data_IF_662738833864
#
_entry.id   IF_662738833864
#
_cell.length_a   1.000
_cell.length_b   1.000
_cell.length_c   1.000
_cell.angle_alpha   90.00
_cell.angle_beta   90.00
_cell.angle_gamma   90.00
#
_symmetry.space_group_name_H-M   'P 1'
#
loop_
_entity.id
_entity.type
_entity.pdbx_description
1 polymer ?
#
# COMPACT_ATOMS: atom_id res chain seq x y z
N UNK A 1 -22.94 0.06 -8.75
CA UNK A 1 -21.49 -0.46 -8.76
C UNK A 1 -21.69 -1.65 -8.20
N UNK A 2 -20.83 -2.48 -7.93
CA UNK A 2 -20.46 -4.16 -7.55
C UNK A 2 -19.26 -4.43 -7.40
N UNK A 3 -18.59 -4.61 -6.20
CA UNK A 3 -17.64 -5.65 -6.15
C UNK A 3 -17.07 -6.92 -5.68
N UNK A 4 -16.14 -8.05 -6.25
CA UNK A 4 -16.42 -8.91 -6.14
C UNK A 4 -15.07 -8.97 -4.68
N UNK A 5 -15.16 -10.23 -3.89
CA UNK A 5 -13.95 -10.20 -3.01
C UNK A 5 -13.26 -10.91 -3.28
N UNK A 6 -12.05 -10.82 -3.26
CA UNK A 6 -11.34 -11.98 -3.90
C UNK A 6 -10.43 -12.70 -3.26
N UNK A 7 -9.76 -12.26 -2.13
CA UNK A 7 -8.77 -12.54 -0.80
C UNK A 7 -9.04 -11.76 -0.12
N UNK A 8 -8.61 -12.38 1.06
CA UNK A 8 -8.09 -11.46 2.79
C UNK A 8 -6.37 -11.83 2.53
N UNK A 9 -5.79 -10.94 2.71
CA UNK A 9 -4.40 -11.10 2.85
C UNK A 9 -4.30 -10.27 4.29
N UNK A 10 -3.28 -11.21 5.49
CA UNK A 10 -2.96 -10.64 6.29
C UNK A 10 -1.62 -10.17 6.82
N UNK A 11 -1.41 -9.05 6.95
CA UNK A 11 -0.18 -8.31 7.37
C UNK A 11 -0.02 -8.28 8.83
N UNK A 12 1.30 -9.21 8.96
CA UNK A 12 2.16 -9.48 10.38
C UNK A 12 3.38 -8.48 10.02
N UNK A 13 3.02 -7.16 10.81
CA UNK A 13 4.11 -6.16 11.40
C UNK A 13 5.17 -6.91 12.62
N UNK A 14 5.00 -7.79 12.79
CA UNK A 14 6.32 -7.94 13.82
C UNK A 14 6.27 -7.57 15.08
N UNK A 15 5.99 -6.44 14.77
CA UNK A 15 5.70 -5.40 16.28
C UNK A 15 4.24 -4.45 16.08
N UNK A 16 4.00 -4.62 18.05
CA UNK A 16 3.10 -4.01 17.96
C UNK A 16 3.42 -2.66 19.07
N UNK A 17 3.03 -1.21 18.42
CA UNK A 17 3.61 -0.27 19.15
C UNK A 17 2.85 -0.06 19.94
N UNK A 18 1.19 -0.92 20.48
CA UNK A 18 0.16 -0.80 21.13
C UNK A 18 0.58 -1.74 22.57
N UNK A 19 0.84 -1.19 23.54
CA UNK A 19 0.57 -1.37 24.96
C UNK A 19 -1.36 -2.05 25.61
N UNK A 20 -1.09 -2.99 25.50
CA UNK A 20 -2.55 -3.56 26.11
C UNK A 20 -2.76 -4.42 27.31
N UNK A 21 -2.86 -4.16 28.37
CA UNK A 21 -2.77 -4.85 29.41
C UNK A 21 -3.34 -6.03 29.86
N UNK A 22 -4.72 -5.79 28.92
CA UNK A 22 -5.77 -6.57 29.03
C UNK A 22 -6.26 -7.28 27.94
N UNK A 23 -5.41 -7.27 27.06
CA UNK A 23 -5.98 -8.01 25.63
C UNK A 23 -4.62 -8.22 24.93
N UNK A 24 -4.62 -9.23 23.94
CA UNK A 24 -3.37 -9.56 23.24
C UNK A 24 -2.77 -8.25 22.62
N UNK A 25 -1.49 -8.28 21.91
CA UNK A 25 -1.21 -7.36 21.22
C UNK A 25 -1.18 -7.40 19.87
N UNK A 26 -1.84 -6.08 18.92
CA UNK A 26 -2.75 -6.24 17.90
C UNK A 26 -1.86 -6.02 16.81
N UNK A 27 -0.88 -6.96 16.42
CA UNK A 27 0.58 -7.47 15.23
C UNK A 27 -0.16 -7.67 13.83
N UNK A 28 -1.19 -7.59 13.88
CA UNK A 28 -1.22 -7.67 12.58
C UNK A 28 -2.57 -7.08 11.72
N UNK A 29 -2.61 -6.50 10.71
CA UNK A 29 -3.95 -5.80 10.04
C UNK A 29 -4.15 -6.64 8.79
N UNK A 30 -5.61 -6.45 8.48
CA UNK A 30 -6.14 -7.07 7.67
C UNK A 30 -6.17 -6.25 6.10
N UNK A 31 -5.96 -7.20 5.15
CA UNK A 31 -6.00 -6.15 3.58
C UNK A 31 -7.02 -7.21 2.90
N UNK A 32 -7.51 -6.56 2.35
CA UNK A 32 -9.04 -6.86 1.27
C UNK A 32 -8.86 -6.84 0.08
N UNK A 33 -8.54 -7.85 -0.85
CA UNK A 33 -8.68 -7.41 -2.39
C UNK A 33 -9.91 -7.42 -3.15
N UNK A 34 -10.03 -6.54 -3.77
CA UNK A 34 -11.56 -6.34 -4.42
C UNK A 34 -11.40 -6.38 -5.73
N UNK A 35 -12.14 -6.98 -6.86
CA UNK A 35 -11.77 -6.64 -8.14
C UNK A 35 -13.51 -5.85 -8.55
N UNK A 36 -13.52 -4.92 -9.58
CA UNK A 36 -15.10 -4.27 -9.85
C UNK A 36 -15.60 -5.74 -10.87
N UNK A 37 -17.27 -6.03 -10.58
CA UNK A 37 -17.37 -6.37 -11.15
C UNK A 37 -17.88 -6.44 -12.31
N UNK A 38 -17.94 -6.64 -13.45
CA UNK A 38 -17.33 -8.35 -13.77
C UNK A 38 -16.08 -8.44 -14.32
N UNK A 39 -15.13 -7.66 -13.95
CA UNK A 39 -13.76 -7.11 -14.26
C UNK A 39 -12.86 -8.92 -13.57
N UNK A 40 -11.82 -9.24 -14.74
CA UNK A 40 -10.81 -10.22 -14.01
C UNK A 40 -10.19 -9.78 -13.51
N UNK A 41 -9.14 -10.34 -12.27
CA UNK A 41 -8.09 -10.09 -11.86
C UNK A 41 -6.98 -9.90 -13.01
N UNK A 42 -6.41 -8.74 -12.66
CA UNK A 42 -4.94 -8.17 -13.43
C UNK A 42 -4.37 -8.46 -12.63
N UNK A 43 -3.64 -9.73 -12.51
CA UNK A 43 -2.88 -10.55 -11.02
C UNK A 43 -2.10 -11.60 -11.90
N UNK A 44 -1.03 -11.58 -11.38
CA UNK A 44 0.19 -12.72 -12.10
C UNK A 44 1.16 -12.90 -10.67
N UNK A 45 0.57 -13.94 -9.93
CA UNK A 45 1.47 -14.30 -8.52
C UNK A 45 3.09 -14.56 -8.98
N UNK A 46 3.48 -15.00 -10.02
CA UNK A 46 4.95 -15.47 -10.39
C UNK A 46 5.30 -14.37 -9.82
N UNK A 47 5.31 -12.87 -10.23
CA UNK A 47 5.87 -11.66 -10.06
C UNK A 47 6.53 -10.95 -8.33
N UNK A 48 5.84 -12.08 -7.69
CA UNK A 48 5.70 -11.34 -6.32
C UNK A 48 6.82 -12.24 -5.73
N UNK A 49 7.62 -11.68 -5.77
CA UNK A 49 9.33 -12.09 -5.11
C UNK A 49 9.01 -12.45 -3.47
N UNK A 50 8.68 -11.70 -2.92
CA UNK A 50 8.53 -11.40 -1.66
C UNK A 50 7.91 -12.24 -0.96
N UNK A 51 6.45 -12.45 -1.20
CA UNK A 51 5.25 -12.68 -0.70
C UNK A 51 4.40 -13.73 -1.24
N UNK A 52 4.29 -14.88 -1.10
CA UNK A 52 3.71 -16.18 -1.98
C UNK A 52 2.44 -16.42 -1.26
N UNK A 53 2.50 -16.47 -0.36
CA UNK A 53 1.04 -16.58 0.86
C UNK A 53 0.43 -15.62 0.95
N UNK A 54 -0.51 -15.51 1.76
CA UNK A 54 -2.18 -14.98 2.37
C UNK A 54 -1.29 -14.20 3.92
N UNK A 55 -0.35 -14.32 4.18
CA UNK A 55 0.59 -13.79 5.17
C UNK A 55 1.50 -13.02 5.35
N UNK A 56 1.41 -11.67 5.12
CA UNK A 56 3.38 -11.15 4.76
C UNK A 56 3.62 -10.80 5.98
N UNK A 57 4.90 -11.09 6.06
CA UNK A 57 5.80 -10.56 7.46
C UNK A 57 6.94 -9.61 6.88
N UNK A 58 6.39 -8.45 7.55
CA UNK A 58 7.05 -7.16 7.13
C UNK A 58 6.91 -6.29 8.51
N UNK A 59 8.37 -5.59 8.70
CA UNK A 59 8.05 -4.84 9.85
C UNK A 59 7.65 -3.10 9.70
N UNK A 60 6.83 -2.62 10.25
CA UNK A 60 6.51 -1.39 10.03
C UNK A 60 7.62 -0.39 10.59
N UNK A 61 8.36 0.62 9.42
CA UNK A 61 9.07 1.70 9.94
C UNK A 61 8.24 2.64 10.99
N UNK A 62 9.24 3.08 11.77
CA UNK A 62 8.51 4.02 12.08
C UNK A 62 8.88 5.54 11.47
N UNK A 63 7.77 6.17 10.93
CA UNK A 63 8.14 7.72 10.71
C UNK A 63 8.10 8.69 11.47
N UNK A 64 8.29 9.32 12.04
CA UNK A 64 8.02 10.45 12.78
C UNK A 64 7.00 11.76 12.47
N UNK A 65 7.15 11.58 11.29
CA UNK A 65 6.32 12.48 10.32
C UNK A 65 4.78 11.80 10.32
N UNK A 66 4.31 11.07 10.72
CA UNK A 66 3.08 10.18 10.39
C UNK A 66 2.73 9.30 11.62
N UNK A 67 1.55 8.96 11.75
CA UNK A 67 1.23 8.37 13.10
C UNK A 67 1.22 6.89 13.02
N UNK A 68 0.95 6.40 11.72
CA UNK A 68 0.62 4.91 11.05
C UNK A 68 1.07 4.62 9.98
N UNK A 69 2.65 5.07 9.28
CA UNK A 69 2.72 4.70 7.93
C UNK A 69 3.08 2.79 7.73
N UNK A 70 2.59 2.49 6.61
CA UNK A 70 2.58 1.49 5.91
C UNK A 70 3.92 1.62 5.47
N UNK A 71 4.82 0.50 5.26
CA UNK A 71 6.06 0.76 4.38
C UNK A 71 6.12 0.48 3.00
N UNK A 72 6.82 0.85 2.50
CA UNK A 72 6.89 0.47 0.48
C UNK A 72 6.87 -0.50 0.45
N UNK A 73 6.95 -1.77 1.07
CA UNK A 73 7.20 -3.08 0.73
C UNK A 73 5.53 -3.41 0.28
N UNK A 74 4.61 -2.44 1.26
CA UNK A 74 3.35 -3.37 1.00
C UNK A 74 2.62 -2.59 -0.04
N UNK A 75 2.35 -1.78 -0.92
CA UNK A 75 2.19 -1.68 -2.41
C UNK A 75 3.01 -1.87 -3.43
N UNK A 76 4.54 -2.32 -2.87
CA UNK A 76 5.85 -2.58 -3.67
C UNK A 76 4.92 -3.83 -4.43
N UNK A 77 4.69 -5.12 -3.41
CA UNK A 77 4.23 -6.37 -3.66
C UNK A 77 2.94 -5.75 -4.37
N UNK A 78 1.67 -5.52 -3.91
CA UNK A 78 0.94 -5.48 -5.16
C UNK A 78 1.03 -4.86 -5.91
N UNK A 79 1.86 -4.00 -6.57
CA UNK A 79 2.29 -3.41 -8.12
C UNK A 79 3.11 -4.32 -8.59
N UNK A 80 4.11 -5.32 -8.14
CA UNK A 80 4.92 -6.47 -8.93
C UNK A 80 3.99 -7.45 -9.43
N UNK A 81 2.50 -7.56 -8.41
CA UNK A 81 1.72 -8.50 -9.31
C UNK A 81 0.59 -8.36 -10.28
N UNK A 82 0.54 -6.93 -10.49
CA UNK A 82 0.04 -6.36 -11.37
C UNK A 82 0.52 -7.22 -12.91
N UNK A 83 -0.12 -7.72 -13.67
CA UNK A 83 0.01 -8.67 -15.16
C UNK A 83 0.23 -7.38 -16.20
N UNK A 84 -0.43 -6.60 -16.26
CA UNK A 84 -0.96 -5.41 -17.08
C UNK A 84 -0.75 -4.21 -16.95
N UNK A 85 0.62 -3.69 -16.52
CA UNK A 85 0.77 -2.48 -16.72
C UNK A 85 0.94 -1.52 -17.86
N UNK A 86 -0.12 -1.15 -18.47
CA UNK A 86 0.03 -0.33 -19.83
C UNK A 86 -0.11 1.18 -19.28
N UNK A 87 0.14 1.93 -20.56
CA UNK A 87 0.01 3.48 -20.50
C UNK A 87 -1.08 4.00 -19.70
N UNK A 88 -2.53 3.10 -19.62
CA UNK A 88 -3.88 3.56 -19.21
C UNK A 88 -3.61 3.43 -17.55
N UNK A 89 -3.03 2.34 -16.64
CA UNK A 89 -2.76 1.65 -15.74
C UNK A 89 -2.30 2.94 -14.84
N UNK A 90 -3.82 3.12 -14.30
CA UNK A 90 -3.70 4.36 -12.82
C UNK A 90 -3.48 4.32 -11.59
N UNK A 91 -2.78 4.32 -10.72
CA UNK A 91 -2.53 3.88 -9.67
C UNK A 91 -3.27 5.29 -8.33
N UNK A 92 -4.56 4.98 -7.88
CA UNK A 92 -5.43 5.91 -7.09
C UNK A 92 -5.33 5.63 -5.86
N UNK A 93 -5.05 6.49 -4.61
CA UNK A 93 -5.30 6.63 -3.52
C UNK A 93 -5.98 7.71 -2.54
N UNK A 94 -6.71 7.47 -2.12
CA UNK A 94 -8.08 8.08 -1.39
C UNK A 94 -7.58 8.76 -0.23
N UNK A 95 -6.49 7.97 0.25
CA UNK A 95 -5.93 8.34 1.32
C UNK A 95 -4.56 8.79 1.84
N UNK A 96 -4.00 9.47 0.49
CA UNK A 96 -2.58 9.16 0.44
C UNK A 96 -1.48 9.67 1.13
N UNK A 97 -1.86 10.04 2.13
CA UNK A 97 -1.05 10.29 3.59
C UNK A 97 -0.26 11.26 2.99
N UNK A 98 1.52 10.73 3.47
CA UNK A 98 3.02 11.25 3.14
C UNK A 98 2.67 10.89 1.89
N UNK A 99 2.18 10.04 1.05
CA UNK A 99 2.38 10.03 -0.24
C UNK A 99 3.42 8.11 -0.73
N UNK A 100 3.66 7.52 0.08
CA UNK A 100 3.80 6.24 0.39
C UNK A 100 3.57 5.46 -0.86
N UNK A 101 1.89 5.20 -1.04
CA UNK A 101 2.05 4.45 -2.74
C UNK A 101 2.27 5.25 -3.63
N UNK A 102 2.05 6.42 -4.10
CA UNK A 102 2.12 7.54 -4.99
C UNK A 102 3.33 7.27 -5.36
N UNK A 103 4.39 7.65 -4.32
CA UNK A 103 5.85 7.44 -4.75
C UNK A 103 6.16 5.73 -5.36
N UNK A 104 5.65 4.39 -4.67
CA UNK A 104 5.91 3.77 -5.23
C UNK A 104 5.50 3.43 -6.45
N UNK A 105 4.00 3.76 -6.83
CA UNK A 105 3.74 4.03 -8.00
C UNK A 105 4.58 4.61 -9.39
N UNK A 106 4.91 5.92 -8.67
CA UNK A 106 6.27 6.83 -9.68
C UNK A 106 7.40 5.60 -9.58
N UNK A 107 7.74 4.73 -8.92
CA UNK A 107 9.55 4.11 -9.13
C UNK A 107 8.80 3.00 -9.92
N UNK A 108 7.83 2.14 -10.36
CA UNK A 108 7.49 1.55 -11.39
C UNK A 108 6.65 2.06 -12.88
N UNK A 109 6.84 3.58 -13.17
CA UNK A 109 6.67 4.11 -14.12
C UNK A 109 4.85 4.01 -14.17
N UNK A 110 4.83 4.08 -13.55
CA UNK A 110 2.73 4.36 -13.40
C UNK A 110 2.22 5.18 -13.17
N UNK A 111 1.12 5.54 -13.96
CA UNK A 111 0.40 6.52 -13.61
C UNK A 111 -0.12 6.85 -12.37
N UNK A 112 0.01 7.99 -11.29
CA UNK A 112 -0.29 7.71 -10.41
C UNK A 112 -1.93 9.05 -9.81
N UNK A 113 -2.79 8.93 -8.77
CA UNK A 113 -3.35 10.16 -8.57
C UNK A 113 -3.24 9.70 -6.76
N UNK A 114 -3.86 10.87 -5.81
CA UNK A 114 -4.10 10.42 -4.59
C UNK A 114 -4.96 11.56 -4.13
N UNK A 115 -5.54 11.35 -3.09
CA UNK A 115 -6.17 12.37 -2.44
C UNK A 115 -5.69 12.21 -0.82
N UNK A 116 -5.50 13.40 -0.56
CA UNK A 116 -5.61 13.41 1.20
C UNK A 116 -6.07 14.84 2.02
N UNK A 117 -6.32 14.72 2.85
CA UNK A 117 -7.20 16.04 3.94
C UNK A 117 -6.62 16.91 4.50
N UNK A 118 -5.10 16.49 4.75
CA UNK A 118 -4.50 16.82 5.71
C UNK A 118 -3.53 17.74 4.65
N UNK A 119 -3.35 19.06 4.97
CA UNK A 119 -2.42 19.86 4.15
C UNK A 119 -1.15 20.02 4.17
N UNK A 120 -0.46 19.66 5.41
CA UNK A 120 0.48 18.76 5.89
C UNK A 120 1.36 18.07 4.91
N UNK A 121 0.67 16.53 5.46
CA UNK A 121 0.47 15.92 4.26
C UNK A 121 0.79 15.97 2.83
N UNK A 122 0.33 16.40 2.47
CA UNK A 122 -0.31 16.98 0.73
C UNK A 122 1.57 17.57 0.30
N UNK A 123 1.67 18.19 1.66
CA UNK A 123 3.20 19.06 1.22
C UNK A 123 4.06 18.25 1.31
N UNK A 124 4.08 17.07 2.25
CA UNK A 124 4.97 15.96 2.11
C UNK A 124 5.22 15.01 1.48
N UNK A 125 3.74 14.45 0.31
CA UNK A 125 3.57 13.79 -0.22
C UNK A 125 4.18 14.61 -1.53
N UNK A 126 4.30 15.78 -1.98
CA UNK A 126 4.23 16.57 -3.18
C UNK A 126 5.82 16.65 -3.28
N UNK A 127 6.74 16.83 -1.93
CA UNK A 127 7.77 16.88 -1.60
C UNK A 127 8.76 15.57 -2.19
N UNK A 128 8.17 14.77 -1.60
CA UNK A 128 8.62 12.86 -1.70
C UNK A 128 8.53 12.89 -2.85
N UNK A 129 7.45 13.16 -3.84
CA UNK A 129 6.77 12.73 -5.36
C UNK A 129 7.80 13.52 -6.46
N UNK A 130 8.54 15.00 -5.79
CA UNK A 130 9.03 16.00 -7.26
C UNK A 130 10.63 16.00 -6.49
N UNK A 131 11.33 14.95 -5.99
CA UNK A 131 12.58 14.83 -5.57
C UNK A 131 12.98 16.10 -5.20
N UNK A 132 13.20 16.05 -3.63
CA UNK A 132 14.17 17.47 -3.72
C UNK A 132 15.51 17.34 -3.92
N UNK A 133 15.96 17.59 -4.95
CA UNK A 133 17.09 17.46 -5.69
C UNK A 133 18.36 18.65 -4.69
N UNK A 134 18.64 18.10 -3.38
CA UNK A 134 20.11 18.24 -2.59
C UNK A 134 21.51 18.78 -3.20
#
# INVERSE_FOLDING_TARGET
MSFTFRQQIIWDRKNSPAVAPIRYLPNTELIFWLTKTPCQPNFERAKSPLFVGEVWQFSAKPNPLHPAPFPEELPTNIMMCIKDKTEDFVVYDPYAGTGTTLKVAKSFGLKYFGSEINSNYCRLANETLNGTLF
#
